data_IF_707112872060
#
_entry.id   IF_707112872060
#
_cell.length_a   1.000
_cell.length_b   1.000
_cell.length_c   1.000
_cell.angle_alpha   90.00
_cell.angle_beta   90.00
_cell.angle_gamma   90.00
#
_symmetry.space_group_name_H-M   'P 1'
#
loop_
_entity.id
_entity.type
_entity.pdbx_description
1 polymer ?
#
# COMPACT_ATOMS: atom_id res chain seq x y z
N UNK A 1 -3.39 15.06 -5.75
CA UNK A 1 -2.41 14.53 -6.89
C UNK A 1 -2.96 13.36 -7.51
N UNK A 2 -3.27 13.63 -8.41
CA UNK A 2 -3.96 12.45 -9.27
C UNK A 2 -2.90 10.94 -9.91
N UNK A 3 -3.21 10.38 -9.91
CA UNK A 3 -2.53 9.38 -10.74
C UNK A 3 -1.37 9.41 -11.99
N UNK A 4 -2.06 10.09 -12.42
CA UNK A 4 -1.01 10.50 -13.65
C UNK A 4 -0.08 11.85 -13.44
N UNK A 5 -0.15 12.89 -12.48
CA UNK A 5 0.29 13.14 -12.24
C UNK A 5 1.91 12.50 -11.70
N UNK A 6 1.72 11.62 -10.57
CA UNK A 6 2.84 10.60 -9.83
C UNK A 6 3.30 9.65 -10.55
N UNK A 7 2.91 9.37 -12.07
CA UNK A 7 3.28 8.47 -12.81
C UNK A 7 4.24 9.21 -13.90
N UNK A 8 4.61 10.61 -13.48
CA UNK A 8 5.90 11.26 -14.39
C UNK A 8 6.60 11.29 -13.26
N UNK A 9 6.43 10.69 -11.65
CA UNK A 9 7.42 10.62 -11.02
C UNK A 9 7.77 9.21 -10.72
N UNK A 10 7.27 8.55 -10.50
CA UNK A 10 7.40 7.33 -10.49
C UNK A 10 7.35 6.12 -11.63
N UNK A 11 6.71 6.40 -12.50
CA UNK A 11 6.98 5.55 -13.99
C UNK A 11 5.64 4.69 -13.73
N UNK A 12 5.74 4.07 -15.02
CA UNK A 12 4.92 3.13 -14.89
C UNK A 12 4.61 1.78 -14.57
N UNK A 13 5.09 1.64 -13.99
CA UNK A 13 5.57 0.21 -13.34
C UNK A 13 5.32 0.21 -11.52
N UNK A 14 4.70 -1.03 -11.30
CA UNK A 14 3.60 -1.35 -10.20
C UNK A 14 5.51 -1.21 -9.09
N UNK A 15 5.30 -0.88 -8.02
CA UNK A 15 6.27 -0.59 -6.96
C UNK A 15 6.49 -2.56 -6.24
N UNK A 16 5.39 -2.70 -5.99
CA UNK A 16 5.55 -4.10 -5.47
C UNK A 16 5.89 -5.13 -5.95
N UNK A 17 5.21 -5.53 -7.50
CA UNK A 17 5.87 -6.38 -8.48
C UNK A 17 6.65 -5.84 -9.63
N UNK A 18 7.16 -4.85 -9.80
CA UNK A 18 7.36 -4.76 -11.03
C UNK A 18 6.90 -4.56 -12.35
N UNK A 19 5.55 -5.04 -12.51
CA UNK A 19 4.98 -5.02 -13.54
C UNK A 19 4.13 -3.84 -14.02
N UNK A 20 3.78 -3.46 -15.70
CA UNK A 20 3.22 -1.96 -15.93
C UNK A 20 1.93 -2.42 -15.01
N UNK A 21 1.64 -0.58 -14.96
CA UNK A 21 0.10 -0.64 -14.45
C UNK A 21 -0.82 0.01 -15.47
N UNK A 22 -1.88 -0.25 -15.52
CA UNK A 22 -3.01 0.49 -16.04
C UNK A 22 -3.61 2.18 -15.83
N UNK A 23 -3.41 3.00 -16.54
CA UNK A 23 -3.73 4.24 -15.86
C UNK A 23 -4.76 4.71 -16.46
N UNK A 24 -5.87 3.81 -17.31
CA UNK A 24 -6.56 4.38 -17.91
C UNK A 24 -7.73 4.68 -16.76
N UNK A 25 -8.71 4.82 -17.16
CA UNK A 25 -10.44 4.81 -16.41
C UNK A 25 -11.22 3.79 -17.18
N UNK A 26 -12.16 3.20 -16.60
CA UNK A 26 -12.39 3.50 -15.03
C UNK A 26 -11.38 2.76 -14.05
N UNK A 27 -10.75 3.03 -13.13
CA UNK A 27 -10.18 3.06 -12.13
C UNK A 27 -10.71 1.87 -11.33
N UNK A 28 -10.26 0.81 -10.75
CA UNK A 28 -10.52 -0.29 -10.05
C UNK A 28 -10.58 -1.61 -10.24
N UNK A 29 -9.71 -1.86 -11.80
CA UNK A 29 -9.32 -3.33 -11.91
C UNK A 29 -8.11 -3.68 -11.37
N UNK A 30 -8.14 -4.78 -10.96
CA UNK A 30 -6.63 -5.48 -10.76
C UNK A 30 -5.89 -5.21 -10.69
N UNK A 31 -5.89 -4.49 -12.37
CA UNK A 31 -4.07 -3.90 -13.10
C UNK A 31 -3.96 -2.07 -13.11
N UNK A 32 -5.19 -1.73 -12.04
CA UNK A 32 -5.25 -0.27 -12.57
C UNK A 32 -4.32 0.32 -11.14
N UNK A 33 -3.67 1.27 -11.74
CA UNK A 33 -2.50 2.27 -11.03
C UNK A 33 -3.36 2.80 -9.92
N UNK A 34 -2.73 2.77 -8.83
CA UNK A 34 -3.47 3.41 -7.39
C UNK A 34 -2.06 4.24 -6.52
N UNK A 35 -2.44 4.85 -5.29
CA UNK A 35 -1.38 5.33 -4.99
C UNK A 35 -1.56 4.76 -3.39
N UNK A 36 0.04 4.05 -3.17
CA UNK A 36 0.07 3.29 -1.94
C UNK A 36 0.97 4.29 -1.26
N UNK A 37 0.99 4.38 0.17
CA UNK A 37 1.65 4.81 1.43
C UNK A 37 2.20 4.17 2.10
N UNK A 38 3.66 3.94 2.00
CA UNK A 38 4.71 3.68 2.50
C UNK A 38 4.58 3.56 4.05
N UNK A 39 4.24 4.25 4.65
CA UNK A 39 4.39 4.56 6.02
C UNK A 39 2.83 4.87 6.59
N UNK A 40 2.75 4.16 7.86
CA UNK A 40 1.75 5.10 8.37
C UNK A 40 1.21 6.29 8.53
N UNK A 41 -0.36 6.53 8.39
CA UNK A 41 -1.07 7.66 8.52
C UNK A 41 -0.25 8.40 9.39
N UNK A 42 -0.16 7.63 11.05
CA UNK A 42 0.23 8.15 12.52
C UNK A 42 1.78 8.86 12.21
N UNK A 43 2.80 8.47 11.39
CA UNK A 43 3.75 9.14 10.93
C UNK A 43 4.20 10.25 10.10
N UNK A 44 2.93 10.59 10.06
CA UNK A 44 2.58 12.19 8.92
C UNK A 44 3.24 11.91 7.50
N UNK A 45 2.71 10.39 7.38
CA UNK A 45 2.52 9.95 5.90
C UNK A 45 1.92 10.42 4.75
N UNK A 46 0.73 10.50 4.91
CA UNK A 46 -0.54 10.94 4.25
C UNK A 46 -0.15 12.13 3.76
N UNK A 47 0.88 13.40 3.95
CA UNK A 47 0.95 14.28 3.76
C UNK A 47 2.40 14.57 2.59
N UNK A 48 3.37 13.43 3.00
CA UNK A 48 4.63 13.66 1.97
C UNK A 48 4.84 13.01 1.00
N UNK A 49 4.99 13.69 0.01
CA UNK A 49 5.03 13.01 -1.32
C UNK A 49 6.38 11.74 -1.51
N UNK A 50 7.39 11.74 -0.47
CA UNK A 50 8.40 10.66 -0.14
C UNK A 50 7.94 9.51 0.02
N UNK A 51 6.81 9.43 0.70
CA UNK A 51 6.26 8.63 1.47
C UNK A 51 4.68 8.04 0.22
N UNK A 52 4.84 8.39 -0.57
CA UNK A 52 3.94 7.86 -1.49
C UNK A 52 4.19 7.01 -2.77
N UNK A 53 4.14 6.28 -3.10
CA UNK A 53 3.77 5.07 -4.30
C UNK A 53 2.67 4.70 -5.28
N UNK A 54 3.09 4.36 -6.33
CA UNK A 54 2.23 3.73 -6.92
C UNK A 54 2.62 2.38 -7.36
N UNK A 55 1.59 1.75 -7.29
CA UNK A 55 1.25 -0.13 -7.18
C UNK A 55 -0.11 -0.44 -8.08
N UNK A 56 -0.08 -1.76 -8.53
CA UNK A 56 -1.62 -1.80 -8.93
C UNK A 56 -2.67 -2.14 -7.60
N UNK A 57 -4.35 -1.53 -8.19
CA UNK A 57 -5.04 -1.65 -7.02
C UNK A 57 -5.16 -2.95 -6.26
N UNK A 58 -4.97 -4.82 -7.08
CA UNK A 58 -4.49 -5.83 -6.16
C UNK A 58 -3.33 -5.98 -5.12
N UNK A 59 -2.17 -5.60 -5.68
CA UNK A 59 -1.33 -5.53 -5.02
C UNK A 59 -1.39 -4.76 -3.71
N UNK A 60 -1.71 -3.11 -3.89
CA UNK A 60 -2.16 -3.02 -2.45
C UNK A 60 -3.46 -3.55 -1.86
N UNK A 61 -4.40 -3.97 -2.09
CA UNK A 61 -5.21 -4.79 -1.64
C UNK A 61 -4.35 -5.80 -1.01
N UNK A 62 -3.96 -6.51 -1.51
CA UNK A 62 -2.81 -8.04 -0.88
C UNK A 62 -1.95 -7.32 0.09
N UNK A 63 -1.25 -6.59 -0.20
CA UNK A 63 -0.20 -5.79 0.86
C UNK A 63 -0.76 -5.55 2.33
N UNK A 64 -2.47 -4.83 1.86
CA UNK A 64 -2.90 -4.43 3.31
C UNK A 64 -3.59 -5.64 4.19
N UNK A 65 -3.98 -6.51 3.66
CA UNK A 65 -4.04 -7.83 4.40
C UNK A 65 -3.15 -8.86 4.92
N UNK A 66 -2.04 -8.89 3.89
CA UNK A 66 -0.78 -9.37 5.26
C UNK A 66 -0.40 -8.76 6.13
N UNK A 67 -0.31 -7.12 6.10
CA UNK A 67 -0.36 -6.35 7.28
C UNK A 67 -1.33 -6.20 8.11
N UNK A 68 -2.83 -6.32 7.87
CA UNK A 68 -3.65 -6.79 8.98
C UNK A 68 -3.51 -8.13 9.59
N UNK A 69 -3.04 -8.83 8.73
CA UNK A 69 -2.73 -10.30 9.31
C UNK A 69 -1.92 -10.14 10.35
N UNK A 70 -0.46 -9.64 10.11
CA UNK A 70 0.38 -9.49 10.60
C UNK A 70 -0.14 -8.46 12.12
N UNK A 71 -0.69 -7.64 11.86
CA UNK A 71 -0.96 -7.11 13.19
C UNK A 71 -1.63 -7.72 14.15
N UNK A 72 -2.78 -8.99 13.77
CA UNK A 72 -3.56 -9.98 14.17
C UNK A 72 -2.58 -10.70 15.31
N UNK A 73 -1.85 -11.13 14.44
CA UNK A 73 -0.80 -11.90 15.11
C UNK A 73 -0.18 -11.72 15.68
N UNK A 74 0.41 -10.54 15.72
CA UNK A 74 1.22 -9.71 16.86
C UNK A 74 0.55 -9.48 18.03
N UNK A 75 -1.14 -9.42 17.95
CA UNK A 75 -1.43 -8.93 19.24
C UNK A 75 -1.96 -9.70 20.18
N UNK A 76 -2.33 -11.36 19.19
CA UNK A 76 -2.15 -12.38 20.13
C UNK A 76 -1.14 -13.11 20.88
N UNK A 77 -0.27 -12.71 19.78
CA UNK A 77 1.26 -12.76 20.50
C UNK A 77 2.08 -12.23 21.88
N UNK A 78 1.85 -11.30 21.70
CA UNK A 78 1.26 -10.29 23.46
C UNK A 78 0.54 -10.35 24.21
N UNK A 79 -0.56 -11.10 23.96
CA UNK A 79 -1.85 -10.74 24.90
C UNK A 79 -1.52 -12.38 25.51
N UNK A 80 -0.67 -13.62 24.83
CA UNK A 80 -0.35 -14.70 25.53
C UNK A 80 0.79 -14.47 26.55
N UNK A 81 1.76 -14.05 26.45
CA UNK A 81 2.83 -13.46 27.51
C UNK A 81 2.20 -12.50 27.86
N UNK A 82 1.17 -11.46 28.30
CA UNK A 82 1.01 -11.00 29.81
C UNK A 82 0.15 -11.74 30.43
N UNK A 83 -0.84 -13.24 29.53
CA UNK A 83 -1.46 -13.76 30.36
C UNK A 83 -1.03 -14.80 31.03
N UNK A 84 0.70 -14.89 30.83
CA UNK A 84 1.78 -15.58 31.72
C UNK A 84 2.70 -15.28 32.52
N UNK A 85 2.35 -13.79 32.77
CA UNK A 85 3.44 -12.88 33.59
C UNK A 85 2.54 -12.72 34.52
#
# INVERSE_FOLDING_TARGET
MSVKALRATFGPLCHWCGLPMDFLEPFGRPQSATIEHLNDATLGSVRKQAHRRLAHAACNQARNEFRLQAERQFQAWIAERVARG
#
